data_IF_144190379573
#
_entry.id   IF_144190379573
#
_cell.length_a   1.000
_cell.length_b   1.000
_cell.length_c   1.000
_cell.angle_alpha   90.00
_cell.angle_beta   90.00
_cell.angle_gamma   90.00
#
_symmetry.space_group_name_H-M   'P 1'
#
loop_
_entity.id
_entity.type
_entity.pdbx_description
1 polymer ?
#
# COMPACT_ATOMS: atom_id res chain seq x y z
N UNK A 1 0.88 8.14 4.62
CA UNK A 1 0.08 8.67 5.34
C UNK A 1 -0.29 9.68 5.07
N UNK A 2 0.25 10.90 4.53
CA UNK A 2 0.13 11.88 4.18
C UNK A 2 -0.80 12.13 2.54
N UNK A 3 -0.23 11.12 2.02
CA UNK A 3 -1.30 10.91 0.56
C UNK A 3 -2.11 10.13 0.68
N UNK A 4 -2.79 9.21 1.70
CA UNK A 4 -4.10 8.83 2.14
C UNK A 4 -4.86 9.98 2.10
N UNK A 5 -4.50 10.89 3.37
CA UNK A 5 -5.14 12.27 3.85
C UNK A 5 -5.59 13.22 3.16
N UNK A 6 -4.65 12.85 1.92
CA UNK A 6 -4.90 13.84 0.53
C UNK A 6 -5.96 13.61 -0.21
N UNK A 7 -6.07 12.04 -0.42
CA UNK A 7 -6.85 11.33 -0.82
C UNK A 7 -8.50 11.43 -0.35
N UNK A 8 -8.37 11.15 0.55
CA UNK A 8 -9.55 11.39 1.38
C UNK A 8 -9.95 13.25 1.13
N UNK A 9 -9.25 13.69 1.67
CA UNK A 9 -10.18 15.26 1.24
C UNK A 9 -10.12 15.39 -0.06
N UNK A 10 -9.47 15.01 -1.37
CA UNK A 10 -10.30 15.33 -2.71
C UNK A 10 -11.62 14.56 -2.83
N UNK A 11 -11.69 13.31 -2.55
CA UNK A 11 -12.96 12.65 -2.70
C UNK A 11 -14.31 12.90 -1.57
N UNK A 12 -13.21 13.71 -0.82
CA UNK A 12 -14.30 14.75 0.06
C UNK A 12 -15.39 15.82 -0.39
N UNK A 13 -14.00 16.79 -1.22
CA UNK A 13 -14.46 17.87 -2.21
C UNK A 13 -15.17 17.15 -3.41
N UNK A 14 -15.45 15.94 -3.65
CA UNK A 14 -16.15 15.37 -4.59
C UNK A 14 -17.37 15.13 -4.58
N UNK A 15 -17.81 15.12 -2.98
CA UNK A 15 -18.74 14.91 -2.87
C UNK A 15 -18.90 13.20 -2.40
N UNK A 16 -18.06 12.74 -2.66
CA UNK A 16 -17.60 10.75 -2.64
C UNK A 16 -17.67 10.53 -0.87
N UNK A 17 -18.79 10.15 -0.14
CA UNK A 17 -18.42 9.53 1.02
C UNK A 17 -17.77 8.04 0.87
N UNK A 18 -16.57 8.29 1.83
CA UNK A 18 -15.82 6.31 1.86
C UNK A 18 -15.42 6.65 3.48
N UNK A 19 -16.01 5.04 3.75
CA UNK A 19 -15.40 4.65 4.85
C UNK A 19 -13.95 4.18 5.30
N UNK A 20 -13.50 5.09 6.71
CA UNK A 20 -11.95 5.04 6.98
C UNK A 20 -11.18 3.75 6.17
N UNK A 21 -10.33 4.12 5.18
CA UNK A 21 -9.53 3.40 4.85
C UNK A 21 -8.74 2.61 5.72
N UNK A 22 -8.09 1.44 4.61
CA UNK A 22 -7.63 0.49 5.16
C UNK A 22 -6.07 0.42 5.05
N UNK A 23 -5.31 0.40 5.98
CA UNK A 23 -3.57 0.26 5.61
C UNK A 23 -2.84 -0.85 6.28
N UNK A 24 -2.54 -1.59 5.19
CA UNK A 24 -2.22 -2.70 5.07
C UNK A 24 -0.45 -2.79 5.52
N UNK A 25 -0.13 -3.57 6.41
CA UNK A 25 1.31 -3.29 6.80
C UNK A 25 1.85 -4.70 7.32
N UNK A 26 2.75 -5.19 7.05
CA UNK A 26 3.89 -6.39 7.14
C UNK A 26 4.56 -6.55 8.53
N UNK A 27 4.76 -5.20 9.13
CA UNK A 27 5.59 -4.91 10.35
C UNK A 27 4.51 -5.05 11.57
N UNK A 28 4.16 -5.73 12.20
CA UNK A 28 3.39 -5.84 13.44
C UNK A 28 4.10 -5.28 14.36
N UNK A 29 4.95 -4.91 14.75
CA UNK A 29 5.75 -3.88 15.58
C UNK A 29 4.97 -2.04 15.30
N UNK A 30 4.92 -1.84 14.12
CA UNK A 30 4.55 -0.88 13.69
C UNK A 30 2.72 -1.06 14.02
N UNK A 31 2.26 -1.79 13.53
CA UNK A 31 0.80 -1.93 13.97
C UNK A 31 0.22 -1.83 15.72
N UNK A 32 1.07 -2.35 16.60
CA UNK A 32 1.37 -2.22 17.51
C UNK A 32 1.30 -1.29 17.98
N UNK A 33 2.60 -0.85 17.61
CA UNK A 33 3.08 0.43 18.17
C UNK A 33 1.75 1.68 18.50
N UNK A 34 0.89 1.68 16.71
CA UNK A 34 0.17 2.74 16.52
C UNK A 34 -1.17 2.67 17.57
N UNK A 35 -1.25 1.44 17.76
CA UNK A 35 -2.25 0.92 19.08
C UNK A 35 -2.21 0.86 20.31
N UNK A 36 -0.93 0.76 20.71
CA UNK A 36 -0.42 1.51 21.94
C UNK A 36 0.05 2.79 22.45
N UNK A 37 -0.12 3.04 23.36
CA UNK A 37 0.26 4.60 23.86
C UNK A 37 1.20 4.27 24.58
N UNK A 38 1.45 3.32 25.18
CA UNK A 38 2.45 2.93 26.59
C UNK A 38 4.18 2.21 26.09
N UNK A 39 3.76 2.25 24.33
CA UNK A 39 5.12 1.81 23.76
C UNK A 39 6.14 3.15 23.62
N UNK A 40 7.12 3.33 24.42
CA UNK A 40 7.96 3.76 24.03
C UNK A 40 9.45 3.66 22.70
N UNK A 41 9.47 4.27 21.63
CA UNK A 41 10.37 4.17 21.16
C UNK A 41 11.62 4.83 21.32
N UNK A 42 13.09 4.43 20.60
CA UNK A 42 13.79 5.76 21.76
C UNK A 42 14.10 6.46 20.21
N UNK A 43 13.96 6.60 18.86
CA UNK A 43 14.48 7.47 18.28
C UNK A 43 13.43 8.45 18.31
N UNK A 44 13.96 10.14 17.82
CA UNK A 44 13.13 10.98 18.00
C UNK A 44 12.46 11.24 16.23
N UNK A 45 13.03 10.76 15.36
CA UNK A 45 12.33 10.95 14.20
C UNK A 45 11.05 9.91 14.02
N UNK A 46 11.92 8.92 14.34
CA UNK A 46 10.12 7.56 14.62
C UNK A 46 9.17 8.12 15.24
N UNK A 47 9.26 8.97 16.60
CA UNK A 47 8.52 9.21 17.57
C UNK A 47 7.42 9.97 16.74
N UNK A 48 7.54 11.11 16.09
CA UNK A 48 7.18 12.04 15.56
C UNK A 48 6.07 11.42 14.44
N UNK A 49 7.11 10.83 14.01
CA UNK A 49 6.25 9.69 12.77
C UNK A 49 4.83 8.93 13.04
N UNK A 50 5.08 7.97 14.57
CA UNK A 50 4.76 7.28 15.09
C UNK A 50 3.59 8.06 15.70
N UNK A 51 3.34 9.00 16.15
CA UNK A 51 2.70 10.20 16.66
C UNK A 51 1.31 10.09 16.20
N UNK A 52 1.66 10.97 14.52
CA UNK A 52 0.77 11.23 13.70
C UNK A 52 0.00 10.13 13.49
N UNK A 53 0.42 8.83 12.82
CA UNK A 53 -0.39 7.75 12.43
C UNK A 53 -0.94 7.21 13.70
N UNK A 54 -0.33 7.45 15.08
CA UNK A 54 -1.44 6.79 16.39
C UNK A 54 -2.73 7.83 16.32
N UNK A 55 -2.27 9.38 16.10
CA UNK A 55 -3.51 10.11 16.49
C UNK A 55 -4.50 9.37 15.33
N UNK A 56 -4.10 9.16 13.68
CA UNK A 56 -5.15 9.37 12.80
C UNK A 56 -6.02 7.76 13.13
N UNK A 57 -5.09 6.97 13.74
CA UNK A 57 -6.02 5.72 14.40
C UNK A 57 -6.85 5.47 15.37
N UNK A 58 -6.22 6.31 16.07
CA UNK A 58 -7.06 6.75 17.58
C UNK A 58 -8.68 7.76 16.94
N UNK A 59 -8.04 8.53 15.82
CA UNK A 59 -9.48 8.99 15.82
C UNK A 59 -10.09 8.60 14.39
N UNK A 60 -10.19 7.46 14.46
CA UNK A 60 -10.62 6.42 13.29
C UNK A 60 -10.79 6.95 11.89
N UNK A 61 -9.37 7.73 11.53
CA UNK A 61 -9.27 8.34 10.67
C UNK A 61 -8.88 7.34 9.33
N UNK A 62 -8.32 6.50 9.65
CA UNK A 62 -7.53 5.34 9.59
C UNK A 62 -7.70 4.16 10.03
N UNK A 63 -7.83 2.93 9.50
CA UNK A 63 -7.27 1.50 10.27
C UNK A 63 -6.07 1.15 10.01
N UNK A 64 -4.87 0.29 10.37
CA UNK A 64 -4.20 -0.34 10.34
C UNK A 64 -4.23 -1.27 10.27
N UNK A 65 -4.11 -2.41 9.59
CA UNK A 65 -4.04 -3.89 9.65
C UNK A 65 -2.76 -4.63 9.35
N UNK A 66 -2.66 -5.68 10.44
CA UNK A 66 -1.20 -6.00 9.86
C UNK A 66 -1.62 -7.55 8.60
N UNK A 67 -0.95 -7.69 7.95
CA UNK A 67 -1.16 -8.56 7.06
C UNK A 67 0.46 -9.58 6.99
N UNK A 68 0.26 -10.64 6.82
CA UNK A 68 1.66 -11.53 6.68
C UNK A 68 2.70 -11.12 5.16
N UNK A 69 4.02 -10.75 5.42
CA UNK A 69 4.74 -10.35 4.56
C UNK A 69 4.46 -11.10 3.17
N UNK A 70 4.01 -12.42 2.78
CA UNK A 70 3.65 -13.23 1.59
C UNK A 70 2.12 -13.37 1.04
N UNK A 71 2.00 -12.07 2.02
CA UNK A 71 0.49 -11.96 1.10
C UNK A 71 0.45 -10.64 0.54
N UNK A 72 1.73 -9.45 0.97
CA UNK A 72 1.72 -8.13 0.94
C UNK A 72 2.31 -7.89 -0.57
N UNK A 73 0.98 -7.38 -1.15
CA UNK A 73 1.23 -7.13 -2.87
C UNK A 73 1.87 -5.73 -3.45
N UNK A 74 2.61 -5.44 -2.45
CA UNK A 74 3.46 -4.15 -2.78
C UNK A 74 5.11 -4.43 -2.76
N UNK A 75 4.86 -5.77 -2.18
CA UNK A 75 6.69 -5.84 -2.45
C UNK A 75 7.90 -6.31 -3.77
N UNK A 76 6.76 -6.26 -4.59
CA UNK A 76 7.61 -6.31 -5.92
C UNK A 76 8.17 -5.19 -6.06
N UNK A 77 7.38 -3.63 -6.06
CA UNK A 77 7.49 -2.71 -5.96
C UNK A 77 8.36 -2.00 -4.99
N UNK A 78 9.40 -2.60 -4.13
CA UNK A 78 9.93 -2.16 -3.07
C UNK A 78 11.26 -2.85 -3.18
N UNK A 79 11.10 -4.43 -3.06
CA UNK A 79 12.31 -5.17 -3.18
C UNK A 79 11.98 -6.02 -4.65
N UNK A 80 13.46 -6.39 -4.82
CA UNK A 80 13.51 -8.04 -5.62
C UNK A 80 12.47 -9.27 -4.87
N UNK A 81 11.94 -9.69 -6.28
CA UNK A 81 11.37 -10.91 -5.34
C UNK A 81 12.06 -12.11 -6.78
N UNK A 82 11.30 -13.25 -6.61
CA UNK A 82 11.36 -14.26 -7.06
C UNK A 82 10.51 -14.47 -8.17
N UNK A 83 10.46 -14.85 -9.64
CA UNK A 83 9.93 -14.75 -10.98
C UNK A 83 8.18 -15.49 -10.37
N UNK A 84 8.28 -16.77 -9.42
CA UNK A 84 7.16 -17.34 -9.09
C UNK A 84 6.19 -16.19 -8.09
N UNK A 85 6.60 -15.73 -7.85
CA UNK A 85 6.33 -14.59 -6.35
C UNK A 85 6.06 -12.92 -7.46
N UNK A 86 6.50 -12.92 -8.42
CA UNK A 86 6.25 -11.86 -9.36
C UNK A 86 5.10 -12.30 -10.01
N UNK A 87 4.53 -13.45 -10.66
CA UNK A 87 3.72 -13.49 -11.63
C UNK A 87 2.31 -14.04 -10.63
N UNK A 88 2.72 -14.74 -9.43
CA UNK A 88 1.10 -14.13 -8.67
C UNK A 88 0.91 -13.06 -8.22
N UNK A 89 1.51 -12.00 -7.88
CA UNK A 89 1.91 -10.81 -7.32
C UNK A 89 0.94 -9.28 -9.11
N UNK A 90 1.69 -10.24 -10.00
CA UNK A 90 1.15 -9.47 -10.58
C UNK A 90 -0.68 -9.88 -11.13
N UNK A 91 -0.49 -11.16 -11.05
CA UNK A 91 -2.23 -11.51 -11.41
C UNK A 91 -3.15 -11.25 -10.40
N UNK A 92 -2.49 -11.08 -9.26
CA UNK A 92 -3.38 -10.39 -8.04
C UNK A 92 -3.83 -8.71 -8.20
N UNK A 93 -2.97 -8.28 -8.83
CA UNK A 93 -2.68 -6.72 -9.33
C UNK A 93 -3.69 -6.81 -10.70
N UNK A 94 -4.27 -7.86 -11.20
CA UNK A 94 -4.55 -7.93 -12.40
C UNK A 94 -3.88 -6.84 -13.49
N UNK A 95 -2.40 -6.71 -13.80
CA UNK A 95 -1.71 -6.33 -14.66
C UNK A 95 -1.55 -7.00 -15.65
N UNK A 96 -2.26 -6.84 -16.93
CA UNK A 96 -2.40 -7.47 -17.83
C UNK A 96 -1.35 -6.85 -19.43
N UNK A 97 -0.67 -7.72 -20.59
CA UNK A 97 -0.24 -7.04 -21.45
C UNK A 97 -1.69 -5.66 -22.44
N UNK A 98 -0.91 -5.02 -22.75
CA UNK A 98 -1.68 -4.31 -23.16
C UNK A 98 -1.84 -5.10 -24.77
N UNK A 99 -3.31 -4.90 -25.09
CA UNK A 99 -3.79 -5.59 -26.49
C UNK A 99 -2.54 -5.09 -27.48
N UNK A 100 -2.93 -3.74 -27.65
CA UNK A 100 -2.45 -3.03 -28.73
C UNK A 100 -1.31 -2.80 -28.47
N UNK A 101 -0.05 -3.45 -27.78
CA UNK A 101 1.33 -3.43 -27.70
C UNK A 101 1.44 -4.99 -28.30
N UNK A 102 0.61 -6.08 -28.46
CA UNK A 102 0.65 -7.21 -28.48
C UNK A 102 0.72 -7.47 -29.90
N UNK A 103 -0.47 -6.48 -30.77
CA UNK A 103 -0.21 -6.23 -32.29
C UNK A 103 0.75 -5.74 -32.97
N UNK A 104 1.23 -4.76 -32.10
CA UNK A 104 2.42 -3.58 -32.47
C UNK A 104 3.85 -5.15 -32.76
N UNK A 105 3.85 -5.90 -31.34
CA UNK A 105 4.77 -6.98 -31.61
C UNK A 105 4.90 -8.11 -32.78
N UNK A 106 3.46 -8.26 -33.07
CA UNK A 106 2.79 -9.20 -33.76
C UNK A 106 3.52 -9.14 -35.12
N UNK A 107 2.98 -7.43 -35.54
CA UNK A 107 3.34 -6.52 -36.84
C UNK A 107 4.57 -6.51 -37.24
N UNK A 108 5.58 -6.63 -35.78
CA UNK A 108 6.97 -6.26 -35.99
C UNK A 108 7.30 -7.66 -36.32
N UNK A 109 7.02 -8.74 -35.89
CA UNK A 109 7.43 -10.04 -35.92
C UNK A 109 6.72 -10.68 -37.23
N UNK A 110 5.95 -10.18 -37.91
CA UNK A 110 4.97 -10.79 -39.04
C UNK A 110 5.91 -9.71 -40.40
N UNK A 111 6.43 -8.77 -39.97
CA UNK A 111 7.31 -8.13 -40.97
C UNK A 111 8.83 -8.56 -41.36
N UNK A 112 9.49 -8.84 -40.24
CA UNK A 112 10.56 -9.77 -40.15
C UNK A 112 10.66 -10.72 -40.74
#
# INVERSE_FOLDING_TARGET
>A
MTEILWLKSLLHELHIQTPPPHIFSDNLGVVLLSENLVMHYKSKHFELDLHFVRDNVQNHVVQLVHIPSHFQVVHPLTKPVSDSTFLHVRHKLKVVPNPTMTLRERVRQAVM
#
